data_IF_425901768270
#
_entry.id   IF_425901768270
#
_cell.length_a   1.000
_cell.length_b   1.000
_cell.length_c   1.000
_cell.angle_alpha   90.00
_cell.angle_beta   90.00
_cell.angle_gamma   90.00
#
_symmetry.space_group_name_H-M   'P 1'
#
loop_
_entity.id
_entity.type
_entity.pdbx_description
1 polymer ?
#
# COMPACT_ATOMS: atom_id res chain seq x y z
N UNK A 1 -12.17 -5.50 12.41
CA UNK A 1 -11.02 -4.89 12.71
C UNK A 1 -10.86 -4.04 14.12
N UNK A 2 -10.49 -4.28 15.01
CA UNK A 2 -10.47 -3.64 16.47
C UNK A 2 -8.93 -2.66 16.61
N UNK A 3 -9.32 -1.39 17.22
CA UNK A 3 -8.58 -0.30 16.80
C UNK A 3 -7.41 -0.57 17.81
N UNK A 4 -6.04 -0.17 17.82
CA UNK A 4 -5.29 -0.13 18.64
C UNK A 4 -5.62 0.22 20.02
N UNK A 5 -4.57 0.11 20.88
CA UNK A 5 -4.77 0.72 22.42
C UNK A 5 -4.05 1.82 21.77
N UNK A 6 -3.14 1.79 21.51
CA UNK A 6 -2.38 3.03 21.55
C UNK A 6 -2.62 3.62 19.85
N UNK A 7 -3.00 5.21 20.41
CA UNK A 7 -3.29 6.19 19.58
C UNK A 7 -2.46 6.32 18.55
N UNK A 8 -1.20 6.63 18.76
CA UNK A 8 0.04 6.71 17.86
C UNK A 8 -0.28 5.87 16.88
N UNK A 9 -0.87 4.47 16.34
CA UNK A 9 -0.66 3.65 15.21
C UNK A 9 -1.59 4.32 14.45
N UNK A 10 -1.44 4.31 12.97
CA UNK A 10 -2.06 5.15 12.15
C UNK A 10 -3.61 4.22 11.66
N UNK A 11 -3.76 2.67 12.57
CA UNK A 11 -4.78 2.03 12.32
C UNK A 11 -5.75 2.60 12.83
N UNK A 12 -6.01 3.56 13.78
CA UNK A 12 -6.94 3.61 14.55
C UNK A 12 -7.49 4.98 13.78
N UNK A 13 -6.94 5.76 13.32
CA UNK A 13 -7.70 6.37 12.18
C UNK A 13 -7.98 6.08 10.59
N UNK A 14 -8.26 5.21 10.67
CA UNK A 14 -7.70 4.06 9.69
C UNK A 14 -9.41 4.61 8.83
N UNK A 15 -9.22 4.84 7.97
CA UNK A 15 -9.80 5.46 6.79
C UNK A 15 -11.06 4.44 6.48
N UNK A 16 -10.52 3.41 6.14
CA UNK A 16 -10.85 1.86 5.71
C UNK A 16 -11.80 1.18 6.53
N UNK A 17 -12.34 1.72 8.05
CA UNK A 17 -12.86 0.95 8.93
C UNK A 17 -14.15 1.75 8.65
N UNK A 18 -14.43 3.12 8.74
CA UNK A 18 -15.15 4.33 8.82
C UNK A 18 -15.82 3.96 7.25
N UNK A 19 -15.50 3.62 6.21
CA UNK A 19 -15.68 3.82 5.00
C UNK A 19 -17.02 2.43 5.11
N UNK A 20 -15.94 0.83 5.81
CA UNK A 20 -16.90 -0.10 5.66
C UNK A 20 -18.08 0.20 6.45
N UNK A 21 -18.20 0.74 7.67
CA UNK A 21 -19.18 0.71 7.98
C UNK A 21 -20.14 1.78 7.60
N UNK A 22 -19.68 2.48 6.53
CA UNK A 22 -21.04 3.59 5.81
C UNK A 22 -21.55 3.18 4.71
N UNK A 23 -20.57 2.12 4.24
CA UNK A 23 -21.14 0.73 3.12
C UNK A 23 -21.35 -0.53 3.03
N UNK A 24 -21.83 -1.32 4.07
CA UNK A 24 -21.95 -2.31 4.77
C UNK A 24 -22.06 -3.91 3.28
N UNK A 25 -22.45 -3.17 2.39
CA UNK A 25 -22.52 -4.01 1.20
C UNK A 25 -21.23 -4.27 0.61
N UNK A 26 -20.05 -3.10 0.78
CA UNK A 26 -18.60 -3.46 0.34
C UNK A 26 -17.86 -4.40 1.13
N UNK A 27 -18.60 -4.68 2.05
CA UNK A 27 -17.84 -5.43 3.03
C UNK A 27 -17.94 -6.88 2.50
N UNK A 28 -19.07 -7.61 2.18
CA UNK A 28 -19.44 -8.54 1.40
C UNK A 28 -18.32 -8.76 0.02
N UNK A 29 -18.46 -7.85 -0.50
CA UNK A 29 -17.33 -8.04 -1.88
C UNK A 29 -16.15 -7.94 -1.63
N UNK A 30 -15.78 -7.63 -0.37
CA UNK A 30 -14.31 -7.81 0.17
C UNK A 30 -13.93 -8.86 0.15
N UNK A 31 -14.95 -9.35 1.26
CA UNK A 31 -15.22 -10.94 1.81
C UNK A 31 -14.83 -11.91 0.36
N UNK A 32 -15.95 -11.35 -0.42
CA UNK A 32 -15.58 -12.46 -1.89
C UNK A 32 -14.35 -12.77 -2.44
N UNK A 33 -13.41 -11.10 -2.65
CA UNK A 33 -12.60 -11.16 -3.22
C UNK A 33 -11.53 -11.37 -2.04
N UNK A 34 -11.38 -11.86 -0.80
CA UNK A 34 -10.38 -12.26 0.02
C UNK A 34 -10.17 -13.99 -0.34
N UNK A 35 -11.10 -14.59 -1.04
CA UNK A 35 -10.97 -16.27 -1.45
C UNK A 35 -9.87 -16.22 -2.71
N UNK A 36 -9.92 -15.41 -3.57
CA UNK A 36 -8.94 -15.06 -4.35
C UNK A 36 -7.54 -15.10 -4.27
N UNK A 37 -7.48 -15.14 -2.83
CA UNK A 37 -5.90 -14.54 -1.98
C UNK A 37 -5.47 -15.59 -1.23
N UNK A 38 -6.47 -17.00 -1.64
CA UNK A 38 -5.80 -18.18 -0.60
C UNK A 38 -5.21 -19.23 -1.53
N UNK A 39 -5.09 -18.71 -2.96
CA UNK A 39 -4.31 -19.72 -3.52
C UNK A 39 -3.61 -18.79 -5.00
N UNK A 40 -2.28 -19.20 -5.46
CA UNK A 40 -2.07 -18.55 -7.21
C UNK A 40 -3.41 -18.79 -8.01
N UNK A 41 -3.03 -17.55 -8.95
CA UNK A 41 -4.77 -17.30 -9.55
C UNK A 41 -4.26 -17.75 -11.02
N UNK A 42 -4.59 -18.33 -11.78
CA UNK A 42 -3.86 -19.05 -12.97
C UNK A 42 -3.72 -17.22 -13.69
N UNK A 43 -2.81 -17.66 -15.63
CA UNK A 43 -2.85 -16.51 -15.96
C UNK A 43 -4.09 -16.04 -16.57
N UNK A 44 -5.06 -16.93 -17.05
CA UNK A 44 -5.97 -16.31 -17.50
C UNK A 44 -7.29 -15.88 -16.67
N UNK A 45 -7.09 -15.77 -15.02
CA UNK A 45 -8.36 -15.07 -14.11
C UNK A 45 -7.30 -13.76 -14.05
N UNK A 46 -6.07 -13.41 -14.15
CA UNK A 46 -5.85 -12.18 -14.21
C UNK A 46 -5.83 -11.61 -15.45
N UNK A 47 -6.62 -9.96 -14.85
CA UNK A 47 -7.50 -8.84 -16.25
C UNK A 47 -6.13 -8.11 -16.76
N UNK A 48 -6.10 -8.03 -17.86
CA UNK A 48 -5.08 -7.14 -18.50
C UNK A 48 -5.65 -5.93 -18.36
N UNK A 49 -4.80 -4.93 -17.84
CA UNK A 49 -5.23 -3.11 -17.42
C UNK A 49 -5.09 -2.18 -18.81
N UNK A 50 -5.80 -1.81 -19.18
CA UNK A 50 -5.65 -0.45 -19.70
C UNK A 50 -5.33 0.89 -19.29
N UNK A 51 -4.63 0.81 -18.11
CA UNK A 51 -4.33 2.27 -17.48
C UNK A 51 -3.06 1.86 -17.33
N UNK A 52 -2.02 3.20 -17.44
CA UNK A 52 -0.96 3.49 -17.25
C UNK A 52 -0.12 3.18 -15.40
N UNK A 53 -1.57 3.83 -14.68
CA UNK A 53 -0.83 3.45 -13.10
C UNK A 53 -2.17 3.29 -12.88
N UNK A 54 -2.14 2.23 -11.60
CA UNK A 54 -2.38 1.45 -10.83
C UNK A 54 -2.40 1.77 -9.26
N UNK A 55 -3.14 1.18 -8.44
CA UNK A 55 -2.68 0.64 -7.12
C UNK A 55 -3.17 -0.62 -6.74
N UNK A 56 -2.69 -1.26 -6.10
CA UNK A 56 -2.78 -2.16 -4.88
C UNK A 56 -3.48 -1.74 -4.02
N UNK A 57 -5.00 -2.02 -3.57
CA UNK A 57 -5.80 -2.15 -2.48
C UNK A 57 -5.91 -0.78 -1.91
N UNK A 58 -6.53 -0.29 -2.85
CA UNK A 58 -7.54 1.07 -1.69
C UNK A 58 -8.02 0.87 -0.54
N UNK A 59 -7.82 -0.01 0.10
CA UNK A 59 -8.68 -0.74 1.28
C UNK A 59 -8.25 -1.94 2.10
N UNK A 60 -7.89 -1.72 3.29
CA UNK A 60 -6.99 -3.17 3.74
C UNK A 60 -5.54 -2.97 3.90
N UNK A 61 -5.10 -4.55 3.98
CA UNK A 61 -3.72 -4.69 4.21
C UNK A 61 -3.64 -6.57 3.32
N UNK A 62 -2.77 -6.69 3.22
CA UNK A 62 -2.22 -7.93 2.18
C UNK A 62 -2.02 -8.80 3.32
N UNK A 63 -2.72 -9.87 3.25
CA UNK A 63 -3.17 -11.26 4.14
C UNK A 63 -2.04 -12.26 4.28
N UNK A 64 -1.44 -12.71 3.21
CA UNK A 64 -0.51 -13.34 3.42
C UNK A 64 0.37 -13.61 2.24
N UNK A 65 1.21 -14.42 1.65
CA UNK A 65 2.41 -14.39 0.64
C UNK A 65 1.75 -14.70 -0.86
N UNK A 66 0.60 -15.72 -0.77
CA UNK A 66 0.07 -16.12 -1.66
C UNK A 66 -0.53 -14.48 -2.72
N UNK A 67 -0.90 -13.53 -1.70
CA UNK A 67 -2.19 -12.63 -1.77
C UNK A 67 -0.69 -11.56 -2.53
N UNK A 68 0.21 -11.23 -2.33
CA UNK A 68 1.19 -10.45 -2.63
C UNK A 68 2.12 -11.35 -4.09
N UNK A 69 1.94 -12.26 -3.91
CA UNK A 69 2.34 -13.29 -5.25
C UNK A 69 1.06 -13.13 -6.53
N UNK A 70 0.53 -13.16 -6.28
CA UNK A 70 -0.74 -12.87 -7.38
C UNK A 70 -0.60 -11.48 -7.83
N UNK A 71 0.07 -10.38 -7.02
CA UNK A 71 -0.33 -9.03 -7.37
C UNK A 71 0.82 -8.75 -8.48
N UNK A 72 2.24 -9.76 -7.85
CA UNK A 72 3.53 -10.16 -8.68
C UNK A 72 3.34 -10.15 -10.13
N UNK A 73 2.29 -11.59 -9.72
CA UNK A 73 1.57 -12.04 -11.75
C UNK A 73 0.79 -11.02 -12.40
N UNK A 74 0.01 -10.22 -11.31
CA UNK A 74 -0.75 -8.75 -12.18
C UNK A 74 0.01 -8.11 -13.37
N UNK A 75 1.23 -7.84 -12.16
CA UNK A 75 2.11 -6.64 -12.30
C UNK A 75 2.88 -7.04 -14.15
N UNK A 76 3.40 -8.77 -13.85
CA UNK A 76 4.33 -9.62 -14.85
C UNK A 76 3.42 -9.28 -16.52
N UNK A 77 1.97 -9.78 -15.86
CA UNK A 77 1.01 -9.83 -17.06
C UNK A 77 0.84 -8.09 -17.68
N UNK A 78 1.35 -7.26 -16.84
CA UNK A 78 0.65 -5.56 -17.40
C UNK A 78 2.13 -4.83 -17.28
N UNK A 79 2.75 -5.24 -18.10
CA UNK A 79 4.61 -4.41 -18.17
C UNK A 79 4.19 -2.85 -18.06
N UNK A 80 3.16 -2.27 -19.04
CA UNK A 80 2.92 -1.33 -18.95
C UNK A 80 1.96 -0.50 -17.93
N UNK A 81 1.56 -1.10 -17.12
CA UNK A 81 1.42 -0.31 -16.06
C UNK A 81 2.27 0.31 -14.82
N UNK A 82 2.32 0.90 -14.01
CA UNK A 82 3.12 0.83 -13.19
C UNK A 82 1.97 0.57 -12.12
N UNK A 83 2.56 0.04 -10.99
CA UNK A 83 1.73 -0.22 -9.41
C UNK A 83 2.18 0.45 -8.55
N UNK A 84 1.74 1.55 -7.43
CA UNK A 84 1.91 1.63 -6.64
C UNK A 84 1.40 0.25 -5.27
N UNK A 85 2.23 0.11 -4.71
CA UNK A 85 2.00 -0.70 -3.59
C UNK A 85 1.92 -0.74 -2.14
N UNK A 86 1.64 0.08 -1.17
CA UNK A 86 1.27 0.18 0.15
C UNK A 86 1.46 -0.73 0.82
N UNK A 87 2.35 -1.53 1.35
CA UNK A 87 2.14 -2.21 2.87
C UNK A 87 2.87 -1.96 4.24
N UNK A 88 2.04 -2.66 5.51
CA UNK A 88 2.94 -2.61 6.53
C UNK A 88 3.47 -3.95 7.35
N UNK A 89 3.19 -4.91 6.32
CA UNK A 89 3.77 -6.15 6.40
C UNK A 89 5.43 -6.59 6.33
N UNK A 90 6.09 -6.05 6.66
CA UNK A 90 7.44 -6.19 6.18
C UNK A 90 8.04 -7.27 6.32
N UNK A 91 7.39 -8.10 7.47
CA UNK A 91 7.24 -9.92 7.10
C UNK A 91 6.92 -10.65 6.18
N UNK A 92 6.01 -10.29 5.23
CA UNK A 92 5.51 -11.11 4.21
C UNK A 92 6.13 -10.56 2.74
N UNK A 93 6.47 -9.49 2.93
CA UNK A 93 7.29 -8.87 1.51
C UNK A 93 8.80 -9.42 1.44
N UNK A 94 9.33 -9.75 2.57
CA UNK A 94 10.63 -10.21 2.88
C UNK A 94 10.58 -11.57 2.43
N UNK A 95 9.46 -12.53 3.02
CA UNK A 95 9.65 -13.83 2.74
C UNK A 95 9.32 -14.24 1.25
N UNK A 96 8.44 -13.10 0.25
CA UNK A 96 8.02 -13.16 -1.04
C UNK A 96 9.18 -12.64 -1.82
N UNK A 97 10.19 -12.05 -1.24
CA UNK A 97 11.26 -11.07 -2.06
C UNK A 97 12.27 -12.29 -1.78
N UNK A 98 12.54 -13.12 -0.74
CA UNK A 98 13.33 -14.17 -0.97
C UNK A 98 12.90 -15.45 -1.64
N UNK A 99 12.13 -15.70 -2.06
CA UNK A 99 11.49 -16.19 -3.15
C UNK A 99 11.40 -16.20 -4.70
N UNK A 100 10.99 -14.63 -4.76
CA UNK A 100 10.74 -13.95 -6.08
C UNK A 100 11.10 -12.84 -6.45
N UNK A 101 11.07 -12.42 -7.38
CA UNK A 101 11.37 -10.91 -7.45
C UNK A 101 10.97 -10.39 -8.04
N UNK A 102 10.65 -8.68 -7.23
CA UNK A 102 10.26 -7.79 -7.28
C UNK A 102 10.04 -7.44 -9.07
N UNK A 103 8.22 -7.13 -9.52
CA UNK A 103 8.85 -6.37 -10.92
C UNK A 103 8.88 -5.36 -10.84
N UNK A 104 9.65 -5.01 -11.95
CA UNK A 104 10.36 -3.38 -12.04
C UNK A 104 9.08 -2.47 -12.03
N UNK A 105 8.01 -2.80 -12.64
CA UNK A 105 6.65 -1.68 -12.62
C UNK A 105 5.81 -1.68 -11.10
N UNK A 106 6.43 -2.35 -10.32
CA UNK A 106 6.05 -2.43 -8.84
C UNK A 106 6.31 -1.38 -8.09
N UNK A 107 6.45 -0.34 -7.53
CA UNK A 107 6.67 0.37 -6.53
C UNK A 107 5.53 0.70 -5.39
N UNK A 108 7.15 -0.34 -4.54
CA UNK A 108 6.84 -0.64 -3.46
C UNK A 108 7.33 0.20 -1.77
N UNK A 109 6.29 0.50 -1.37
CA UNK A 109 6.01 1.84 -0.50
C UNK A 109 5.44 1.11 1.12
N UNK A 110 6.88 1.18 1.76
CA UNK A 110 6.43 0.94 3.52
C UNK A 110 5.67 2.21 3.82
N UNK A 111 4.23 1.76 4.65
CA UNK A 111 3.67 2.52 5.34
C UNK A 111 4.23 2.18 6.67
N UNK A 112 4.68 3.75 7.34
CA UNK A 112 4.87 3.89 8.56
C UNK A 112 3.92 3.50 9.07
N UNK A 113 3.77 2.38 10.43
CA UNK A 113 2.91 1.93 11.39
C UNK A 113 2.32 3.23 12.20
N UNK A 114 3.35 4.01 13.01
CA UNK A 114 2.88 5.00 13.78
C UNK A 114 3.08 6.58 13.13
N UNK A 115 2.10 7.31 13.33
CA UNK A 115 2.07 8.76 12.86
C UNK A 115 3.24 9.20 13.76
N UNK A 116 4.07 10.58 12.59
CA UNK A 116 4.65 11.09 13.20
C UNK A 116 6.28 10.75 13.25
N UNK A 117 6.41 9.41 13.20
CA UNK A 117 7.24 8.66 13.25
C UNK A 117 7.81 7.90 12.11
N UNK A 118 8.86 8.95 11.17
CA UNK A 118 9.12 8.42 9.62
C UNK A 118 10.38 6.93 10.10
N UNK A 119 9.74 5.83 9.64
CA UNK A 119 10.37 4.17 9.71
C UNK A 119 11.99 4.56 8.47
N UNK A 120 13.27 3.74 8.81
CA UNK A 120 13.98 3.55 8.09
C UNK A 120 13.27 2.42 6.95
N UNK A 121 13.76 3.15 5.37
CA UNK A 121 13.49 2.11 4.25
C UNK A 121 13.81 0.78 4.60
N UNK A 122 12.76 -0.14 4.70
CA UNK A 122 13.18 -1.36 4.66
C UNK A 122 13.59 -2.40 3.43
N UNK A 123 14.45 -3.45 3.67
CA UNK A 123 15.02 -3.81 2.67
C UNK A 123 13.94 -4.26 1.66
N UNK A 124 13.90 -4.56 0.26
CA UNK A 124 13.50 -4.49 -0.78
C UNK A 124 12.40 -3.45 -1.24
N UNK A 125 11.69 -2.39 -0.61
CA UNK A 125 11.01 -1.40 -0.49
C UNK A 125 11.69 -0.35 -1.21
N UNK A 126 10.96 0.55 -1.94
CA UNK A 126 11.43 2.02 -2.81
C UNK A 126 11.23 3.03 -2.04
N UNK A 127 10.39 3.35 -1.36
CA UNK A 127 9.82 4.12 -0.65
C UNK A 127 9.00 4.17 0.45
N UNK A 128 9.51 4.98 1.73
CA UNK A 128 8.37 4.82 3.18
C UNK A 128 7.58 6.01 3.08
N UNK A 129 6.48 5.98 3.18
CA UNK A 129 5.13 6.70 3.22
C UNK A 129 4.68 7.05 4.55
N UNK A 130 5.05 8.31 5.58
CA UNK A 130 4.29 8.37 6.81
C UNK A 130 3.32 9.52 7.31
N UNK A 131 2.18 9.42 7.56
CA UNK A 131 1.14 10.17 8.25
C UNK A 131 1.41 10.95 9.24
N UNK A 132 1.37 12.52 8.97
CA UNK A 132 1.23 12.97 10.31
C UNK A 132 0.52 14.10 11.04
N UNK A 133 0.22 14.35 12.33
CA UNK A 133 -0.96 15.05 12.84
C UNK A 133 -0.17 16.37 12.61
N UNK A 134 -0.87 17.05 12.12
CA UNK A 134 -0.43 19.02 12.23
C UNK A 134 0.30 19.55 13.41
N UNK A 135 -0.42 18.97 14.73
CA UNK A 135 -0.48 19.77 15.85
C UNK A 135 1.64 18.95 16.29
N UNK A 136 1.69 17.66 16.16
CA UNK A 136 2.24 17.08 16.47
C UNK A 136 3.95 16.86 15.44
N UNK A 137 3.62 17.63 14.34
CA UNK A 137 4.88 17.81 12.96
C UNK A 137 6.36 18.27 13.84
N UNK A 138 7.09 17.50 13.59
CA UNK A 138 8.90 17.77 14.11
C UNK A 138 8.77 19.25 12.94
N UNK A 139 9.99 19.85 13.09
CA UNK A 139 10.53 21.22 12.68
C UNK A 139 11.52 20.76 11.35
N UNK A 140 12.08 19.61 11.41
CA UNK A 140 12.82 18.89 10.47
C UNK A 140 12.21 17.74 9.63
N UNK A 141 10.78 18.08 9.41
CA UNK A 141 9.81 17.31 8.73
C UNK A 141 9.35 17.71 7.49
N UNK A 142 9.27 17.63 6.51
CA UNK A 142 9.26 18.29 4.84
C UNK A 142 7.95 17.63 4.51
N UNK A 143 7.20 18.24 4.64
CA UNK A 143 6.22 18.08 3.69
C UNK A 143 6.04 17.50 2.26
N UNK A 144 5.54 17.03 1.53
CA UNK A 144 6.11 16.15 0.48
C UNK A 144 4.68 15.80 -0.13
N UNK A 145 3.56 15.50 0.38
CA UNK A 145 2.59 14.93 0.00
C UNK A 145 1.29 16.22 -0.12
N UNK A 146 0.57 16.44 -1.32
CA UNK A 146 -0.44 17.52 -0.89
C UNK A 146 -1.85 16.63 -1.73
N UNK A 147 -2.11 15.30 -1.62
CA UNK A 147 -3.13 14.99 -1.72
C UNK A 147 -4.05 14.89 -3.10
N UNK A 148 -2.63 15.56 -3.87
CA UNK A 148 -3.28 15.78 -5.91
C UNK A 148 -2.45 14.29 -6.52
N UNK A 149 -2.87 13.02 -5.90
CA UNK A 149 -1.83 12.10 -6.66
C UNK A 149 -1.55 11.54 -7.97
N UNK A 150 -2.83 11.88 -8.93
CA UNK A 150 -3.00 11.98 -10.46
C UNK A 150 -1.80 13.30 -10.91
N UNK A 151 -1.86 14.11 -10.34
CA UNK A 151 -0.92 15.72 -10.84
C UNK A 151 0.55 15.64 -10.33
N UNK A 152 0.75 15.07 -8.82
CA UNK A 152 1.99 14.97 -8.69
C UNK A 152 2.70 13.70 -9.23
N UNK A 153 2.02 12.34 -8.96
CA UNK A 153 2.67 11.12 -9.17
C UNK A 153 3.55 10.43 -8.36
N UNK A 154 3.97 11.28 -7.20
CA UNK A 154 5.50 11.18 -6.86
C UNK A 154 5.24 9.68 -5.94
N UNK A 155 4.29 9.24 -6.04
CA UNK A 155 4.05 7.69 -5.12
C UNK A 155 4.43 6.74 -6.59
N UNK A 156 4.17 7.32 -7.38
CA UNK A 156 3.62 6.32 -8.78
C UNK A 156 4.69 6.54 -9.66
N UNK A 157 6.38 6.70 -9.23
CA UNK A 157 7.34 7.19 -10.00
C UNK A 157 8.93 6.62 -9.95
N UNK A 158 9.19 6.36 -10.46
CA UNK A 158 10.87 5.75 -10.07
C UNK A 158 11.59 7.04 -10.36
N UNK A 159 11.83 7.86 -9.07
CA UNK A 159 12.24 8.86 -8.44
C UNK A 159 13.07 8.87 -6.94
N UNK A 160 13.96 9.91 -6.93
CA UNK A 160 15.03 9.61 -5.85
C UNK A 160 14.58 10.43 -4.43
N UNK A 161 13.18 10.46 -4.90
CA UNK A 161 12.19 10.91 -3.52
C UNK A 161 11.76 9.24 -2.40
N UNK A 162 12.69 8.80 -1.71
CA UNK A 162 12.61 7.91 -0.88
C UNK A 162 11.18 8.00 0.25
N UNK A 163 11.33 8.92 1.06
CA UNK A 163 10.56 9.40 2.14
C UNK A 163 9.29 10.09 1.66
N UNK A 164 8.57 10.17 1.80
CA UNK A 164 6.97 10.70 1.38
C UNK A 164 5.80 11.33 2.92
N UNK A 165 5.70 12.02 3.05
CA UNK A 165 5.15 12.70 4.59
C UNK A 165 4.13 13.38 3.97
N UNK A 166 2.74 13.19 4.66
CA UNK A 166 1.37 13.55 4.34
C UNK A 166 0.68 14.10 5.76
N UNK A 167 0.23 15.32 5.73
CA UNK A 167 -0.58 15.61 7.39
C UNK A 167 -1.61 14.82 6.76
N UNK A 168 -2.32 14.62 8.00
CA UNK A 168 -3.44 14.10 8.09
C UNK A 168 -4.71 15.36 8.17
N UNK A 169 -5.74 15.55 7.34
CA UNK A 169 -6.76 16.09 7.51
C UNK A 169 -7.95 15.63 8.96
#
# INVERSE_FOLDING_TARGET
MNGSADKTVVCTRCYSITTEKRYPKLISALERNADLYKRILLDVELPRLNFAIARFDSFGEVHNELHILNYFNLARKNPETTFGFWTKRKDLIKTVLSMVSKPANVILIHSSTKMNKIDKLPAGYDKVFTAHKKSELSANVTINCSHSCNDCRLCYSHNDIVFINEILK
#
